data_IF_691531327006
#
_entry.id   IF_691531327006
#
_cell.length_a   1.000
_cell.length_b   1.000
_cell.length_c   1.000
_cell.angle_alpha   90.00
_cell.angle_beta   90.00
_cell.angle_gamma   90.00
#
_symmetry.space_group_name_H-M   'P 1'
#
loop_
_entity.id
_entity.type
_entity.pdbx_description
1 polymer ?
#
# COMPACT_ATOMS: atom_id res chain seq x y z
N UNK A 1 -26.60 -14.28 -10.67
CA UNK A 1 -26.03 -13.67 -11.52
C UNK A 1 -25.83 -15.12 -12.17
N UNK A 2 -26.29 -15.39 -13.59
CA UNK A 2 -26.09 -15.81 -14.65
C UNK A 2 -24.27 -15.69 -15.66
N UNK A 3 -24.50 -16.80 -15.98
CA UNK A 3 -23.04 -16.86 -17.33
C UNK A 3 -22.69 -15.54 -17.78
N UNK A 4 -24.11 -14.74 -18.43
CA UNK A 4 -23.98 -14.25 -19.41
C UNK A 4 -24.03 -12.20 -18.98
N UNK A 5 -24.38 -12.46 -17.62
CA UNK A 5 -24.20 -11.14 -16.26
C UNK A 5 -22.78 -10.95 -16.28
N UNK A 6 -22.10 -11.84 -15.92
CA UNK A 6 -20.82 -12.36 -15.69
C UNK A 6 -19.84 -11.68 -16.29
N UNK A 7 -20.20 -12.57 -17.68
CA UNK A 7 -19.22 -12.07 -18.57
C UNK A 7 -19.21 -10.43 -19.19
N UNK A 8 -20.61 -9.96 -19.00
CA UNK A 8 -21.01 -8.51 -19.06
C UNK A 8 -19.79 -7.74 -18.20
N UNK A 9 -20.03 -7.82 -16.86
CA UNK A 9 -18.95 -7.50 -15.71
C UNK A 9 -17.75 -7.85 -15.74
N UNK A 10 -17.60 -9.30 -16.26
CA UNK A 10 -15.87 -9.70 -16.58
C UNK A 10 -15.74 -8.15 -17.81
N UNK A 11 -16.12 -8.26 -18.60
CA UNK A 11 -15.56 -7.53 -19.84
C UNK A 11 -15.61 -6.05 -19.58
N UNK A 12 -16.47 -5.56 -18.76
CA UNK A 12 -16.27 -4.05 -18.12
C UNK A 12 -15.60 -4.09 -16.94
N UNK A 13 -14.78 -5.50 -16.64
CA UNK A 13 -13.60 -4.86 -15.79
C UNK A 13 -12.22 -5.09 -16.79
N UNK A 14 -12.28 -5.97 -17.75
CA UNK A 14 -11.17 -5.86 -19.07
C UNK A 14 -11.21 -4.47 -19.14
N UNK A 15 -11.99 -3.75 -19.63
CA UNK A 15 -11.84 -2.41 -20.21
C UNK A 15 -11.42 -0.90 -19.41
N UNK A 16 -11.71 -1.46 -18.30
CA UNK A 16 -11.32 -0.81 -16.88
C UNK A 16 -9.69 -0.62 -17.05
N UNK A 17 -9.19 -1.87 -16.58
CA UNK A 17 -7.83 -2.53 -16.59
C UNK A 17 -7.15 -2.26 -17.82
N UNK A 18 -7.96 -2.48 -19.17
CA UNK A 18 -7.21 -1.98 -20.56
C UNK A 18 -6.57 -0.37 -20.26
N UNK A 19 -8.01 0.30 -20.07
CA UNK A 19 -8.23 1.79 -20.17
C UNK A 19 -7.41 2.65 -19.45
N UNK A 20 -6.27 2.08 -18.29
CA UNK A 20 -5.66 2.65 -17.43
C UNK A 20 -6.75 3.43 -15.97
N UNK A 21 -8.20 3.33 -16.16
CA UNK A 21 -9.06 4.41 -15.35
C UNK A 21 -9.56 3.77 -14.24
N UNK A 22 -8.97 2.71 -13.83
CA UNK A 22 -9.18 2.19 -12.08
C UNK A 22 -7.57 1.91 -11.54
N UNK A 23 -8.16 2.32 -9.91
CA UNK A 23 -6.95 1.97 -9.25
C UNK A 23 -7.00 0.66 -8.79
N UNK A 24 -6.04 0.28 -8.50
CA UNK A 24 -5.97 -1.46 -7.91
C UNK A 24 -6.77 -1.79 -7.39
N UNK A 25 -7.11 -0.96 -6.10
CA UNK A 25 -8.21 -0.85 -4.62
C UNK A 25 -9.53 -1.65 -5.05
N UNK A 26 -9.57 -0.83 -6.35
CA UNK A 26 -10.73 -0.89 -7.49
C UNK A 26 -11.23 -1.57 -8.01
N UNK A 27 -10.25 -2.56 -8.49
CA UNK A 27 -10.21 -3.31 -9.32
C UNK A 27 -10.24 -4.93 -8.40
N UNK A 28 -9.49 -4.94 -7.29
CA UNK A 28 -9.81 -6.06 -6.35
C UNK A 28 -11.18 -5.83 -6.07
N UNK A 29 -11.82 -4.92 -5.48
CA UNK A 29 -13.20 -4.82 -5.08
C UNK A 29 -14.32 -5.64 -5.59
N UNK A 30 -13.91 -5.43 -7.64
CA UNK A 30 -14.51 -5.79 -8.81
C UNK A 30 -14.31 -7.08 -8.74
N UNK A 31 -13.16 -7.77 -8.31
CA UNK A 31 -12.58 -9.13 -8.48
C UNK A 31 -13.86 -10.21 -7.38
N UNK A 32 -13.81 -9.52 -6.28
CA UNK A 32 -14.55 -9.74 -4.84
C UNK A 32 -15.95 -9.89 -5.77
N UNK A 33 -16.73 -8.69 -5.86
CA UNK A 33 -18.20 -8.80 -6.49
C UNK A 33 -18.27 -10.06 -7.60
N UNK A 34 -17.67 -9.86 -8.03
CA UNK A 34 -17.80 -10.84 -9.40
C UNK A 34 -17.55 -12.71 -8.77
N UNK A 35 -16.58 -12.37 -8.04
CA UNK A 35 -16.50 -14.05 -7.41
C UNK A 35 -17.73 -14.62 -6.26
N UNK A 36 -18.58 -13.36 -5.50
CA UNK A 36 -19.99 -13.47 -5.14
C UNK A 36 -20.82 -13.42 -5.44
N UNK A 37 -20.66 -13.04 -6.58
CA UNK A 37 -22.13 -12.65 -7.84
C UNK A 37 -22.80 -14.52 -8.81
N UNK A 38 -21.12 -14.58 -8.46
CA UNK A 38 -20.90 -16.26 -9.59
C UNK A 38 -21.17 -17.33 -8.32
N UNK A 39 -21.44 -17.36 -7.25
CA UNK A 39 -21.07 -18.15 -5.78
C UNK A 39 -22.51 -19.48 -5.81
N UNK A 40 -23.68 -18.68 -6.62
CA UNK A 40 -24.86 -19.85 -6.51
C UNK A 40 -24.90 -20.42 -8.17
N UNK A 41 -23.68 -19.87 -9.36
CA UNK A 41 -23.64 -21.22 -10.23
C UNK A 41 -22.77 -22.45 -10.34
N UNK A 42 -23.38 -23.65 -10.17
CA UNK A 42 -23.05 -24.93 -10.01
C UNK A 42 -23.51 -25.40 -11.15
N UNK A 43 -23.45 -25.29 -11.98
CA UNK A 43 -23.52 -25.82 -13.65
C UNK A 43 -21.85 -26.23 -13.80
N UNK A 44 -21.32 -27.36 -14.33
CA UNK A 44 -19.95 -27.29 -13.92
C UNK A 44 -19.19 -27.25 -14.88
N UNK A 45 -19.89 -26.89 -16.44
CA UNK A 45 -19.12 -25.95 -17.32
C UNK A 45 -19.25 -24.62 -17.16
N UNK A 46 -20.36 -23.65 -16.97
CA UNK A 46 -20.05 -22.76 -16.20
C UNK A 46 -19.40 -22.37 -15.41
N UNK A 47 -19.22 -22.98 -14.07
CA UNK A 47 -18.10 -22.92 -13.11
C UNK A 47 -16.72 -23.16 -13.75
N UNK A 48 -16.39 -24.12 -14.45
CA UNK A 48 -15.18 -24.12 -14.97
C UNK A 48 -14.50 -23.07 -15.95
N UNK A 49 -15.34 -22.35 -16.77
CA UNK A 49 -14.91 -20.89 -17.44
C UNK A 49 -15.58 -20.04 -16.43
N UNK A 50 -16.02 -19.78 -14.96
CA UNK A 50 -15.64 -18.75 -14.46
C UNK A 50 -15.13 -18.86 -13.59
N UNK A 51 -14.35 -19.84 -13.71
CA UNK A 51 -13.13 -20.27 -12.16
C UNK A 51 -11.90 -19.35 -13.22
N UNK A 52 -11.40 -20.12 -14.13
CA UNK A 52 -10.36 -19.68 -15.53
C UNK A 52 -10.46 -18.34 -15.68
N UNK A 53 -11.43 -17.55 -15.86
CA UNK A 53 -12.01 -16.06 -16.09
C UNK A 53 -11.60 -15.50 -14.74
N UNK A 54 -11.97 -15.64 -13.69
CA UNK A 54 -11.24 -15.31 -12.89
C UNK A 54 -9.90 -15.11 -12.22
N UNK A 55 -9.43 -16.46 -12.25
CA UNK A 55 -8.23 -16.78 -12.77
C UNK A 55 -7.43 -15.83 -13.40
N UNK A 56 -7.56 -15.61 -14.48
CA UNK A 56 -7.00 -14.55 -15.48
C UNK A 56 -6.96 -13.13 -14.89
N UNK A 57 -8.68 -12.71 -14.29
CA UNK A 57 -8.70 -11.45 -13.51
C UNK A 57 -7.54 -10.97 -12.40
N UNK A 58 -7.36 -12.37 -11.93
CA UNK A 58 -6.09 -12.23 -10.94
C UNK A 58 -5.40 -11.91 -11.11
N UNK A 59 -4.59 -12.66 -12.04
CA UNK A 59 -3.24 -12.18 -12.78
C UNK A 59 -3.21 -11.13 -13.26
N UNK A 60 -3.91 -10.35 -14.21
CA UNK A 60 -3.93 -9.09 -14.43
C UNK A 60 -3.96 -8.28 -13.59
N UNK A 61 -5.09 -8.30 -12.50
CA UNK A 61 -4.64 -7.31 -11.33
C UNK A 61 -3.10 -7.68 -10.37
N UNK A 62 -2.68 -8.46 -9.92
CA UNK A 62 -1.54 -8.92 -10.01
C UNK A 62 -0.11 -7.97 -10.99
N UNK A 63 -0.43 -8.38 -11.95
CA UNK A 63 0.26 -7.76 -12.88
C UNK A 63 0.38 -5.91 -12.91
N UNK A 64 -0.74 -5.83 -12.72
CA UNK A 64 -1.52 -4.10 -12.57
C UNK A 64 -0.61 -3.81 -11.48
N UNK A 65 -0.28 -4.18 -10.20
CA UNK A 65 -0.31 -3.94 -9.02
C UNK A 65 1.29 -3.98 -9.32
N UNK A 66 1.89 -4.66 -9.86
CA UNK A 66 3.02 -5.09 -9.96
C UNK A 66 3.90 -3.75 -10.75
N UNK A 67 2.90 -3.63 -11.99
CA UNK A 67 3.68 -2.04 -13.04
C UNK A 67 2.98 -1.42 -12.94
N UNK A 68 2.18 -0.37 -12.28
CA UNK A 68 1.11 0.38 -11.89
C UNK A 68 1.65 1.04 -10.52
N UNK A 69 2.87 -0.04 -9.59
CA UNK A 69 3.34 0.34 -8.81
C UNK A 69 4.72 1.25 -8.93
N UNK A 70 4.57 1.59 -10.52
CA UNK A 70 6.09 2.92 -11.32
C UNK A 70 6.05 4.04 -10.23
N UNK A 71 5.55 4.28 -9.38
CA UNK A 71 6.21 4.97 -7.95
C UNK A 71 7.44 4.31 -7.91
N UNK A 72 8.41 4.99 -8.39
CA UNK A 72 9.65 4.44 -8.08
C UNK A 72 10.15 4.34 -6.39
N UNK A 73 10.04 2.93 -5.81
CA UNK A 73 9.90 2.63 -4.49
C UNK A 73 11.45 3.16 -3.85
N UNK A 74 12.51 3.30 -4.81
CA UNK A 74 13.49 4.15 -4.17
C UNK A 74 13.27 5.09 -4.00
N UNK A 75 12.63 6.11 -4.91
CA UNK A 75 12.07 7.73 -4.95
C UNK A 75 11.73 7.93 -3.57
N UNK A 76 10.44 7.24 -3.72
CA UNK A 76 9.50 7.38 -2.56
C UNK A 76 10.48 6.91 -0.85
N UNK A 77 11.06 6.32 -0.96
CA UNK A 77 11.75 6.17 0.33
C UNK A 77 13.21 6.63 0.50
N UNK A 78 13.64 7.25 -0.95
CA UNK A 78 14.38 8.19 -0.53
C UNK A 78 13.99 9.47 -0.04
N UNK A 79 12.77 10.11 -0.65
CA UNK A 79 12.15 11.33 -0.24
C UNK A 79 11.36 11.39 1.21
N UNK A 80 11.09 10.25 1.35
CA UNK A 80 10.58 9.69 3.13
C UNK A 80 11.91 10.08 3.93
N UNK A 81 12.75 9.23 3.54
CA UNK A 81 14.25 9.56 4.32
C UNK A 81 14.73 11.19 4.09
N UNK A 82 14.62 11.89 3.38
CA UNK A 82 15.61 13.51 3.05
C UNK A 82 14.08 13.83 3.92
N UNK A 83 13.07 13.90 3.76
CA UNK A 83 11.54 14.38 4.90
C UNK A 83 12.44 14.68 5.92
N UNK A 84 12.18 12.86 6.84
CA UNK A 84 12.56 12.89 8.39
C UNK A 84 13.94 13.53 8.44
N UNK A 85 14.77 13.82 7.79
CA UNK A 85 16.48 14.09 8.09
C UNK A 85 16.38 15.35 7.92
N UNK A 86 15.67 16.33 7.84
CA UNK A 86 15.66 17.68 7.91
C UNK A 86 15.61 18.26 8.83
N UNK A 87 16.20 19.39 9.66
CA UNK A 87 16.36 19.68 10.32
C UNK A 87 15.37 21.13 10.78
N UNK A 88 14.89 21.47 9.41
CA UNK A 88 14.00 22.50 9.95
C UNK A 88 12.34 21.71 10.80
N UNK A 89 12.04 23.18 11.90
CA UNK A 89 10.69 23.28 12.30
C UNK A 89 11.29 22.64 13.93
N UNK A 90 10.01 22.75 15.08
CA UNK A 90 10.60 22.11 16.59
C UNK A 90 11.26 20.86 16.36
N UNK A 91 11.43 20.29 17.55
CA UNK A 91 11.90 19.26 18.26
C UNK A 91 10.60 18.04 18.28
N UNK A 92 9.25 18.86 18.46
CA UNK A 92 7.96 18.50 18.28
C UNK A 92 7.56 17.61 16.54
N UNK A 93 7.95 18.67 15.69
CA UNK A 93 7.42 18.49 14.64
C UNK A 93 8.19 17.97 13.61
N UNK A 94 9.45 17.72 14.11
CA UNK A 94 11.01 16.69 13.65
C UNK A 94 10.37 15.47 13.90
N UNK A 95 10.22 15.12 15.52
CA UNK A 95 9.65 14.08 16.02
C UNK A 95 8.19 12.87 14.67
N UNK A 96 7.15 14.21 14.36
CA UNK A 96 6.20 14.06 13.90
C UNK A 96 6.27 13.45 12.82
N UNK A 97 7.37 13.90 11.76
CA UNK A 97 7.58 13.97 10.54
C UNK A 97 8.55 12.56 10.14
N UNK A 98 9.22 12.11 11.30
CA UNK A 98 10.11 11.21 11.03
C UNK A 98 8.57 9.83 11.40
N UNK A 99 8.23 10.06 12.42
CA UNK A 99 6.94 8.50 12.54
C UNK A 99 6.06 9.05 11.31
N UNK A 100 5.88 10.27 10.84
CA UNK A 100 4.67 10.00 9.10
C UNK A 100 6.25 9.57 8.17
N UNK A 101 7.24 9.79 8.06
CA UNK A 101 8.23 9.23 6.91
C UNK A 101 8.25 7.40 7.01
N UNK A 102 8.22 7.18 8.64
CA UNK A 102 8.48 5.49 9.03
C UNK A 102 6.77 5.03 8.39
N UNK A 103 5.78 5.50 8.41
CA UNK A 103 4.49 4.83 8.52
C UNK A 103 4.13 4.88 6.77
N UNK A 104 5.09 5.50 6.38
CA UNK A 104 4.70 5.69 4.57
C UNK A 104 5.87 4.49 4.21
N UNK A 105 6.92 4.44 4.86
CA UNK A 105 7.81 3.44 4.52
C UNK A 105 7.65 2.06 4.63
N UNK A 106 7.11 2.02 5.61
CA UNK A 106 5.81 0.49 6.54
C UNK A 106 4.97 0.27 5.29
N UNK A 107 4.26 0.83 4.88
CA UNK A 107 3.19 0.57 4.05
C UNK A 107 3.43 0.33 2.77
N UNK A 108 4.70 0.76 2.19
CA UNK A 108 5.57 0.61 1.05
C UNK A 108 5.74 -0.60 0.83
N UNK A 109 6.29 -0.86 2.34
CA UNK A 109 6.93 -2.25 2.32
C UNK A 109 5.92 -3.48 2.24
N UNK A 110 4.85 -3.08 3.19
CA UNK A 110 3.57 -4.37 3.09
C UNK A 110 3.24 -4.33 1.83
N UNK A 111 2.67 -3.07 0.71
CA UNK A 111 2.36 -3.14 -0.79
C UNK A 111 3.67 -4.24 -1.87
N UNK A 112 4.84 -4.28 -1.26
CA UNK A 112 6.58 -4.74 -2.14
C UNK A 112 6.94 -5.76 -1.44
N UNK A 113 6.15 -6.83 -0.63
CA UNK A 113 6.61 -7.77 0.00
C UNK A 113 8.16 -8.12 -0.34
N UNK A 114 8.73 -7.87 -1.92
CA UNK A 114 10.07 -8.71 -2.27
C UNK A 114 11.30 -7.79 -1.98
N UNK A 115 11.01 -6.44 -1.54
CA UNK A 115 11.47 -5.20 -0.98
C UNK A 115 11.11 -4.90 0.25
N UNK A 116 10.80 -5.81 1.24
CA UNK A 116 10.10 -5.76 2.18
C UNK A 116 11.12 -5.24 3.48
N UNK A 117 12.64 -6.67 3.36
CA UNK A 117 13.38 -6.02 4.31
C UNK A 117 13.79 -5.01 3.94
N UNK A 118 14.71 -4.61 3.09
CA UNK A 118 15.51 -3.32 2.68
C UNK A 118 14.72 -2.25 3.40
N UNK A 119 13.11 -1.97 2.86
CA UNK A 119 12.69 -0.93 3.25
C UNK A 119 12.41 -0.86 5.04
N UNK A 120 12.43 -2.39 5.44
CA UNK A 120 12.47 -2.21 7.21
C UNK A 120 13.35 -2.27 7.26
N UNK A 121 14.88 -2.17 6.99
CA UNK A 121 15.99 -1.84 7.22
C UNK A 121 16.14 -0.08 7.11
N UNK A 122 15.96 0.80 6.14
CA UNK A 122 15.61 1.72 6.07
C UNK A 122 14.84 2.75 7.20
N UNK A 123 13.57 2.14 7.76
CA UNK A 123 12.96 2.65 8.56
C UNK A 123 13.67 2.44 9.85
N UNK A 124 14.95 1.78 10.45
CA UNK A 124 15.58 1.24 11.38
C UNK A 124 16.45 2.84 12.09
N UNK A 125 17.01 3.03 10.74
CA UNK A 125 17.63 4.47 11.29
C UNK A 125 16.84 5.54 11.81
N UNK A 126 15.90 5.66 11.44
CA UNK A 126 14.82 6.38 11.65
C UNK A 126 14.03 6.54 12.39
N UNK A 127 13.69 5.35 13.48
CA UNK A 127 13.50 4.83 14.71
C UNK A 127 14.81 5.40 15.39
N UNK A 128 15.97 5.23 15.42
CA UNK A 128 16.95 5.59 15.83
C UNK A 128 16.82 6.78 16.56
N UNK A 129 16.90 7.58 15.19
CA UNK A 129 16.60 9.31 15.15
C UNK A 129 15.37 9.62 16.04
N UNK A 130 14.30 8.82 15.77
CA UNK A 130 13.11 9.19 16.24
C UNK A 130 13.22 8.91 18.28
N UNK A 131 13.65 7.94 18.13
CA UNK A 131 13.94 7.98 19.97
C UNK A 131 14.80 8.81 20.20
N UNK A 132 15.57 8.71 19.40
CA UNK A 132 17.09 9.90 20.33
C UNK A 132 16.13 11.55 20.62
N UNK A 133 15.53 12.20 19.51
CA UNK A 133 14.99 13.54 19.84
C UNK A 133 13.45 13.20 20.84
N UNK A 134 12.92 12.07 21.32
CA UNK A 134 11.94 12.01 21.94
C UNK A 134 13.04 12.07 23.39
N UNK A 135 14.26 11.36 23.60
CA UNK A 135 14.24 11.27 24.68
C UNK A 135 15.08 13.31 25.04
N UNK A 136 15.76 13.47 24.04
CA UNK A 136 15.95 14.84 24.13
C UNK A 136 14.90 15.77 24.77
N UNK A 137 13.75 15.65 23.96
CA UNK A 137 12.39 16.36 24.41
C UNK A 137 12.31 16.41 25.80
N UNK A 138 12.47 15.10 26.33
CA UNK A 138 12.06 14.69 27.42
C UNK A 138 12.81 15.22 28.44
N UNK A 139 13.84 15.31 28.49
CA UNK A 139 14.79 15.83 29.14
C UNK A 139 15.03 17.66 28.89
N UNK A 140 14.46 18.33 27.82
CA UNK A 140 14.35 19.71 28.00
C UNK A 140 12.60 19.87 28.70
N UNK A 141 11.93 19.24 28.50
CA UNK A 141 10.97 19.21 29.74
C UNK A 141 10.80 18.91 31.45
N UNK A 142 12.10 18.02 31.51
CA UNK A 142 12.10 17.63 32.54
C UNK A 142 12.70 18.67 33.62
N UNK A 143 13.63 19.38 32.69
CA UNK A 143 14.54 20.68 33.24
C UNK A 143 13.83 21.71 33.16
N UNK A 144 12.83 22.04 32.59
CA UNK A 144 11.62 23.22 32.55
C UNK A 144 10.74 23.44 33.85
N UNK A 145 10.77 21.94 34.13
CA UNK A 145 9.46 22.44 35.82
C UNK A 145 10.36 21.56 36.27
N UNK A 146 12.25 21.66 36.15
CA UNK A 146 12.43 21.32 37.74
C UNK A 146 13.12 22.99 38.20
N UNK A 147 13.06 23.92 37.13
CA UNK A 147 13.44 25.37 37.00
C UNK A 147 12.30 26.27 37.52
N UNK A 148 11.14 25.81 37.91
CA UNK A 148 9.73 26.46 38.46
C UNK A 148 8.96 26.03 40.31
#
# INVERSE_FOLDING_TARGET
MNYDEFNTEYTKVLDKIRGGKCSWSELSGHVTRLRQGTANITMPVERAQIDSDLAALGQMVDLSRRTNDREDVWTITSDAVRRASSGEGTVADRIARIAASIDEITSLANRNPDEREALMQSTSTLRLLHSSLQSSLQAEQAEAAAAH
#
